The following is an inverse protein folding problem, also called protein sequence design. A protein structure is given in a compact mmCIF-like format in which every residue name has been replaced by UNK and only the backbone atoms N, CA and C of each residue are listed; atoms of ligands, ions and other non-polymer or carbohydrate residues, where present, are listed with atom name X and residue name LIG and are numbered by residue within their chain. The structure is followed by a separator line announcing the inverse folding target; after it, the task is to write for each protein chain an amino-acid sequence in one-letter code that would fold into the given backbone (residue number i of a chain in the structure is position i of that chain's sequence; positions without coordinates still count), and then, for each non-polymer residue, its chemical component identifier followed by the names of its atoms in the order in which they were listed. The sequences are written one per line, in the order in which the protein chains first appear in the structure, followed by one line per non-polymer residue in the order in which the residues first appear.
data_IF_165770450667
#
_entry.id   IF_165770450667
#
_cell.length_a   1.000
_cell.length_b   1.000
_cell.length_c   1.000
_cell.angle_alpha   90.00
_cell.angle_beta   90.00
_cell.angle_gamma   90.00
#
_symmetry.space_group_name_H-M   'P 1'
#
loop_
_entity.id
_entity.type
_entity.pdbx_description
1 polymer ?
#
# COMPACT_ATOMS: atom_id res chain seq x y z
N UNK A 1 29.58 31.68 13.15
CA UNK A 1 28.19 30.52 13.82
C UNK A 1 27.43 30.88 12.67
N UNK A 2 26.76 31.94 11.99
CA UNK A 2 26.18 31.84 10.71
C UNK A 2 25.88 31.06 9.95
N UNK A 3 27.44 30.76 9.24
CA UNK A 3 27.58 29.95 7.95
C UNK A 3 27.52 28.42 8.44
N UNK A 4 27.91 27.67 9.54
CA UNK A 4 27.76 26.43 10.27
C UNK A 4 26.38 25.79 10.18
N UNK A 5 25.36 27.61 10.67
CA UNK A 5 23.82 26.70 10.80
C UNK A 5 23.46 26.53 9.29
N UNK A 6 23.74 27.65 8.99
CA UNK A 6 23.17 27.78 6.95
C UNK A 6 23.72 26.45 6.51
N UNK A 7 24.67 25.77 6.43
CA UNK A 7 25.25 24.14 6.04
C UNK A 7 24.23 22.99 6.38
N UNK A 8 24.06 22.77 7.91
CA UNK A 8 23.52 22.08 8.56
C UNK A 8 21.86 22.09 8.09
N UNK A 9 21.39 23.13 7.62
CA UNK A 9 20.20 23.34 7.19
C UNK A 9 19.88 22.49 6.28
N UNK A 10 21.01 23.27 5.25
CA UNK A 10 20.63 22.62 3.73
C UNK A 10 20.95 21.30 3.85
N UNK A 11 21.94 20.35 4.49
CA UNK A 11 22.36 19.11 4.42
C UNK A 11 20.59 18.20 4.90
N UNK A 12 20.50 18.83 6.44
CA UNK A 12 19.13 18.00 6.72
C UNK A 12 17.68 18.23 5.68
N UNK A 13 17.65 19.46 4.95
CA UNK A 13 16.37 19.29 3.59
C UNK A 13 16.87 18.55 2.34
N UNK A 14 17.87 18.58 2.15
CA UNK A 14 18.41 17.57 1.26
C UNK A 14 17.91 15.45 1.50
N UNK A 15 18.71 15.54 2.44
CA UNK A 15 17.86 14.24 3.42
C UNK A 15 16.54 13.71 3.17
N UNK A 16 15.83 14.49 3.62
CA UNK A 16 14.32 14.62 3.71
C UNK A 16 13.97 14.17 2.27
N UNK A 17 14.22 14.61 1.17
CA UNK A 17 13.63 14.72 -0.40
C UNK A 17 13.83 12.88 -0.85
N UNK A 18 14.71 12.44 -0.75
CA UNK A 18 14.84 10.69 -0.86
C UNK A 18 14.27 9.71 -0.62
N UNK A 19 12.96 9.68 -0.32
CA UNK A 19 12.42 8.53 -0.09
C UNK A 19 10.79 8.29 -0.86
N UNK A 20 10.79 9.01 -2.00
CA UNK A 20 9.53 8.58 -2.98
C UNK A 20 9.64 7.26 -3.38
N UNK A 21 8.93 6.43 -2.64
CA UNK A 21 9.21 4.79 -2.74
C UNK A 21 8.17 4.86 -4.41
N UNK A 22 8.77 5.25 -5.41
CA UNK A 22 8.05 4.83 -7.38
C UNK A 22 6.85 3.74 -6.91
N UNK A 23 5.77 4.22 -7.19
CA UNK A 23 4.53 3.17 -7.59
C UNK A 23 4.72 2.45 -8.14
N UNK A 24 4.82 1.27 -8.33
CA UNK A 24 5.54 0.61 -9.57
C UNK A 24 3.96 0.15 -9.99
N UNK A 25 3.13 0.51 -10.47
CA UNK A 25 1.92 -0.17 -11.21
C UNK A 25 2.61 -1.46 -12.16
N UNK A 26 2.09 -2.24 -11.52
CA UNK A 26 2.39 -3.46 -12.67
C UNK A 26 1.27 -3.29 -13.66
N UNK A 27 2.09 -2.73 -15.19
CA UNK A 27 1.42 -1.93 -16.26
C UNK A 27 1.57 -3.52 -17.32
N UNK A 28 0.57 -3.24 -18.34
CA UNK A 28 0.60 -4.73 -19.20
C UNK A 28 2.00 -4.17 -20.10
N UNK A 29 2.99 -5.67 -20.27
CA UNK A 29 4.39 -5.19 -20.76
C UNK A 29 4.14 -4.83 -22.46
N UNK A 30 5.16 -4.15 -22.59
CA UNK A 30 4.95 -3.47 -24.42
C UNK A 30 5.66 -4.48 -25.18
N UNK A 31 5.06 -5.37 -26.07
CA UNK A 31 4.91 -6.36 -27.29
C UNK A 31 5.33 -5.96 -28.52
N UNK A 32 5.92 -6.10 -29.02
CA UNK A 32 7.30 -5.38 -29.98
C UNK A 32 7.31 -6.57 -30.93
N UNK A 33 6.42 -6.92 -32.36
CA UNK A 33 6.51 -7.96 -33.20
C UNK A 33 7.74 -8.01 -34.31
N UNK A 34 9.04 -9.46 -33.56
CA UNK A 34 9.89 -9.65 -34.04
C UNK A 34 10.15 -10.56 -35.63
N UNK A 35 8.87 -10.56 -36.00
CA UNK A 35 8.92 -11.58 -37.65
C UNK A 35 8.16 -11.10 -38.35
N UNK A 36 7.82 -9.72 -38.50
CA UNK A 36 6.99 -8.93 -39.19
C UNK A 36 5.53 -9.26 -39.21
N UNK A 37 4.88 -9.70 -37.58
CA UNK A 37 3.38 -9.50 -37.66
C UNK A 37 2.55 -8.12 -37.86
N UNK A 38 1.79 -8.17 -38.52
CA UNK A 38 0.76 -7.01 -38.66
C UNK A 38 -0.06 -6.63 -37.77
N UNK A 39 -0.56 -5.57 -37.48
CA UNK A 39 -1.38 -5.27 -36.54
C UNK A 39 -2.41 -5.54 -36.35
N UNK A 40 -3.02 -6.57 -37.18
CA UNK A 40 -4.44 -7.56 -36.98
C UNK A 40 -3.86 -8.57 -36.13
N UNK A 41 -2.65 -9.26 -36.74
CA UNK A 41 -1.96 -10.39 -35.90
C UNK A 41 -1.56 -10.10 -34.53
N UNK A 42 -1.17 -8.88 -34.46
CA UNK A 42 -0.82 -8.96 -33.07
C UNK A 42 -1.88 -8.31 -31.88
N UNK A 43 -3.12 -7.79 -32.69
CA UNK A 43 -4.29 -7.55 -31.59
C UNK A 43 -4.86 -9.12 -31.46
N UNK A 44 -4.83 -10.10 -32.08
CA UNK A 44 -5.14 -11.33 -32.01
C UNK A 44 -4.31 -12.11 -31.03
N UNK A 45 -2.94 -12.47 -31.18
CA UNK A 45 -1.99 -13.01 -30.59
C UNK A 45 -2.21 -12.13 -28.93
N UNK A 46 -2.47 -10.64 -28.99
CA UNK A 46 -2.56 -10.33 -27.77
C UNK A 46 -3.84 -10.57 -26.81
N UNK A 47 -5.08 -11.17 -27.28
CA UNK A 47 -6.17 -11.47 -26.99
C UNK A 47 -5.87 -12.14 -26.13
N UNK A 48 -5.15 -13.71 -27.33
CA UNK A 48 -5.20 -14.97 -26.89
C UNK A 48 -3.93 -15.00 -25.52
N UNK A 49 -3.20 -14.37 -25.75
CA UNK A 49 -2.49 -14.47 -24.69
C UNK A 49 -2.74 -14.05 -23.54
N UNK A 50 -3.87 -12.87 -23.30
CA UNK A 50 -3.86 -12.38 -22.03
C UNK A 50 -5.36 -13.42 -21.86
N UNK A 51 -5.76 -14.25 -22.30
CA UNK A 51 -6.93 -15.49 -22.15
C UNK A 51 -6.13 -16.86 -21.49
N UNK A 52 -4.78 -17.18 -22.11
CA UNK A 52 -3.78 -17.63 -21.48
C UNK A 52 -3.31 -17.63 -20.20
N UNK A 53 -2.83 -16.51 -20.24
CA UNK A 53 -2.11 -16.07 -18.80
C UNK A 53 -3.26 -16.04 -17.73
N UNK A 54 -4.92 -15.99 -17.78
CA UNK A 54 -5.59 -15.82 -17.15
C UNK A 54 -6.14 -17.48 -16.72
N UNK A 55 -5.77 -18.19 -17.61
CA UNK A 55 -6.30 -19.85 -17.49
C UNK A 55 -5.15 -20.21 -16.67
N UNK A 56 -3.56 -19.49 -17.30
CA UNK A 56 -2.40 -20.45 -16.50
C UNK A 56 -2.22 -19.94 -15.11
N UNK A 57 -2.43 -18.42 -15.15
CA UNK A 57 -1.79 -18.36 -12.95
C UNK A 57 -3.24 -18.29 -12.32
N UNK A 58 -4.53 -18.28 -13.26
CA UNK A 58 -5.90 -18.27 -12.58
C UNK A 58 -6.38 -16.56 -12.04
N UNK A 59 -5.06 -16.07 -12.43
CA UNK A 59 -5.51 -14.22 -11.95
C UNK A 59 -6.60 -14.11 -12.90
N UNK A 60 -7.69 -12.95 -12.45
CA UNK A 60 -8.64 -11.95 -13.39
C UNK A 60 -7.92 -10.55 -13.15
N UNK A 61 -6.98 -10.11 -13.80
CA UNK A 61 -6.53 -8.36 -13.71
C UNK A 61 -7.98 -8.07 -13.53
N UNK A 62 -8.99 -7.65 -14.18
CA UNK A 62 -10.01 -6.75 -13.68
C UNK A 62 -10.22 -7.25 -12.37
N UNK A 63 -10.87 -8.27 -11.82
CA UNK A 63 -10.85 -8.21 -10.47
C UNK A 63 -9.95 -7.74 -9.30
N UNK A 64 -8.77 -8.19 -9.74
CA UNK A 64 -7.71 -7.73 -8.78
C UNK A 64 -7.57 -6.18 -9.09
N UNK A 65 -7.75 -5.55 -9.91
CA UNK A 65 -7.94 -4.21 -10.35
C UNK A 65 -9.23 -3.34 -9.39
N UNK A 66 -10.29 -4.35 -9.58
CA UNK A 66 -11.92 -3.59 -8.69
C UNK A 66 -11.78 -4.00 -7.40
N UNK A 67 -10.59 -4.85 -6.83
CA UNK A 67 -10.61 -4.76 -4.95
C UNK A 67 -10.49 -3.66 -4.61
N UNK A 68 -11.41 -3.43 -3.30
CA UNK A 68 -11.61 -2.32 -2.78
C UNK A 68 -10.52 -1.52 -2.00
N UNK A 69 -10.49 -1.06 -1.51
CA UNK A 69 -9.14 -0.10 -0.45
C UNK A 69 -9.95 -0.58 1.02
N UNK A 70 -9.13 -1.04 1.79
CA UNK A 70 -9.37 -1.63 3.40
C UNK A 70 -10.39 -0.16 3.77
N UNK A 71 -11.57 -0.45 4.30
CA UNK A 71 -12.19 0.64 4.88
C UNK A 71 -11.61 1.31 6.54
N UNK A 72 -12.11 2.52 5.62
CA UNK A 72 -11.44 3.74 6.85
C UNK A 72 -12.32 4.51 7.21
N UNK A 73 -13.23 3.01 8.04
CA UNK A 73 -14.29 4.03 8.93
C UNK A 73 -14.96 3.22 10.20
N UNK A 74 -15.28 3.68 10.56
CA UNK A 74 -15.96 3.04 12.41
C UNK A 74 -16.51 2.12 12.45
N UNK A 75 -17.24 0.43 11.62
CA UNK A 75 -18.17 -0.28 12.36
C UNK A 75 -17.40 -1.78 13.15
N UNK A 76 -17.97 -1.10 14.26
CA UNK A 76 -17.52 -1.40 15.64
C UNK A 76 -17.06 -2.06 16.43
N UNK A 77 -15.65 -1.50 15.45
CA UNK A 77 -14.28 -1.80 16.46
C UNK A 77 -13.85 -0.47 17.39
N UNK A 78 -14.56 0.38 17.04
CA UNK A 78 -14.00 1.54 18.18
C UNK A 78 -14.98 1.54 19.05
N UNK A 79 -16.12 1.39 18.88
CA UNK A 79 -16.86 0.34 20.59
C UNK A 79 -15.72 -0.31 21.43
N UNK A 80 -15.63 -1.58 20.59
CA UNK A 80 -14.76 -2.63 21.68
C UNK A 80 -13.18 -1.90 22.19
N UNK A 81 -13.07 -0.93 21.07
CA UNK A 81 -11.53 -0.59 21.41
C UNK A 81 -11.45 0.66 22.76
N UNK A 82 -12.98 1.21 22.54
CA UNK A 82 -12.67 2.11 23.57
C UNK A 82 -13.25 1.44 25.09
N UNK A 83 -14.08 0.59 24.96
CA UNK A 83 -14.27 -0.44 26.21
C UNK A 83 -13.20 -0.58 26.46
N UNK A 84 -12.21 -1.43 25.62
CA UNK A 84 -10.95 -2.34 26.05
C UNK A 84 -9.69 -1.01 26.28
N UNK A 85 -9.77 0.05 25.60
CA UNK A 85 -8.93 1.33 26.38
C UNK A 85 -9.17 1.84 27.59
N UNK A 86 -10.45 1.96 27.95
CA UNK A 86 -10.70 2.55 29.42
C UNK A 86 -10.12 1.34 29.98
N UNK A 87 -10.62 0.48 30.36
CA UNK A 87 -9.73 -0.52 30.88
C UNK A 87 -8.95 -0.75 31.27
N UNK A 88 -7.29 -0.18 30.68
CA UNK A 88 -6.01 -0.29 30.69
C UNK A 88 -5.24 0.67 30.77
N UNK A 89 -6.09 2.14 30.60
CA UNK A 89 -5.66 3.13 30.92
C UNK A 89 -5.17 3.88 32.54
N UNK A 90 -5.61 3.13 32.88
CA UNK A 90 -6.38 3.57 35.13
C UNK A 90 -5.04 3.45 35.40
N UNK A 91 -3.76 2.57 35.43
CA UNK A 91 -3.25 2.25 35.89
C UNK A 91 -2.34 2.86 36.46
N UNK A 92 -2.40 3.82 35.52
CA UNK A 92 -0.65 5.28 36.43
C UNK A 92 -1.21 6.88 36.17
N UNK A 93 -1.85 6.83 37.44
CA UNK A 93 -2.38 8.07 37.68
C UNK A 93 -2.75 8.70 39.16
N UNK A 94 -2.06 7.66 40.16
CA UNK A 94 -1.58 8.14 41.48
C UNK A 94 -0.54 8.46 42.09
N UNK A 95 0.62 9.09 41.31
CA UNK A 95 1.70 9.46 41.77
C UNK A 95 2.12 10.82 41.77
N UNK A 96 0.86 12.35 41.23
CA UNK A 96 1.06 13.66 41.11
C UNK A 96 -0.14 14.01 41.73
N UNK A 97 -0.07 14.90 42.99
CA UNK A 97 -1.32 15.39 43.82
C UNK A 97 -2.45 15.50 43.48
N UNK A 98 -3.32 15.07 44.30
CA UNK A 98 -4.54 15.83 44.87
C UNK A 98 -6.06 15.89 43.94
N UNK A 99 -5.72 15.11 42.60
CA UNK A 99 -6.79 15.44 41.88
C UNK A 99 -7.09 14.17 40.55
N UNK A 100 -7.33 13.28 41.40
CA UNK A 100 -7.11 11.74 40.68
C UNK A 100 -8.29 12.21 39.17
N UNK A 101 -9.25 13.43 39.41
CA UNK A 101 -10.40 13.60 38.35
C UNK A 101 -9.53 13.97 36.56
N UNK A 102 -8.71 14.94 37.12
CA UNK A 102 -7.53 15.68 36.46
C UNK A 102 -6.56 14.75 35.54
N UNK A 103 -6.32 13.70 36.48
CA UNK A 103 -5.04 12.61 35.81
C UNK A 103 -5.83 12.18 35.13
N UNK A 104 -6.63 11.26 35.29
CA UNK A 104 -8.03 10.76 34.43
C UNK A 104 -8.68 11.48 32.90
N UNK A 105 -8.69 12.26 33.04
CA UNK A 105 -8.88 13.31 32.10
C UNK A 105 -7.84 13.35 30.63
N UNK A 106 -6.92 13.59 31.69
CA UNK A 106 -5.44 13.80 30.48
C UNK A 106 -5.00 12.04 29.93
N UNK A 107 -5.12 11.61 31.26
CA UNK A 107 -5.07 9.90 30.64
C UNK A 107 -5.88 9.23 29.41
N UNK A 108 -7.28 9.71 29.55
CA UNK A 108 -8.56 9.44 28.62
C UNK A 108 -7.79 9.88 27.55
N UNK A 109 -7.84 11.34 27.06
CA UNK A 109 -7.16 11.94 26.42
C UNK A 109 -6.28 11.78 25.28
N UNK A 110 -4.80 11.71 26.09
CA UNK A 110 -3.46 11.05 25.80
C UNK A 110 -3.64 9.45 25.25
N UNK A 111 -4.80 8.31 25.53
CA UNK A 111 -5.15 7.47 25.20
C UNK A 111 -5.97 7.32 23.93
N UNK A 112 -7.30 8.12 23.77
CA UNK A 112 -7.93 8.38 22.98
C UNK A 112 -6.85 8.85 21.71
N UNK A 113 -5.65 9.70 21.67
CA UNK A 113 -4.77 10.42 20.58
C UNK A 113 -4.01 9.46 20.17
N UNK A 114 -2.93 8.02 21.07
CA UNK A 114 -2.15 6.78 21.03
C UNK A 114 -3.01 6.12 20.31
N UNK A 115 -4.34 5.67 20.76
CA UNK A 115 -4.77 4.62 19.96
C UNK A 115 -5.38 5.13 18.54
N UNK A 116 -5.78 6.27 18.81
CA UNK A 116 -5.94 7.17 17.27
C UNK A 116 -4.85 6.85 16.16
N UNK A 117 -3.49 7.27 16.92
CA UNK A 117 -2.41 7.09 16.03
C UNK A 117 -2.32 5.61 15.63
N UNK A 118 -1.96 4.67 16.74
CA UNK A 118 -2.13 3.17 16.49
C UNK A 118 -2.61 2.81 15.21
N UNK A 119 -4.40 2.89 15.34
CA UNK A 119 -5.29 3.09 14.33
C UNK A 119 -4.76 2.90 13.27
N UNK A 120 -4.44 4.59 12.61
CA UNK A 120 -4.24 4.71 11.57
C UNK A 120 -3.21 4.25 10.40
N UNK A 121 -1.37 3.60 11.81
CA UNK A 121 -0.78 2.92 11.71
C UNK A 121 -0.90 1.62 10.68
N UNK A 122 -2.28 0.91 11.33
CA UNK A 122 -2.70 -0.04 11.19
C UNK A 122 -3.30 -0.33 9.84
N UNK A 123 -3.86 0.86 9.61
CA UNK A 123 -4.68 1.04 8.05
C UNK A 123 -3.78 1.72 7.06
N UNK A 124 -2.67 1.96 7.52
CA UNK A 124 -1.59 2.40 6.63
C UNK A 124 -1.12 1.05 6.05
N UNK A 125 -0.96 0.18 7.03
CA UNK A 125 -0.18 -0.94 6.89
C UNK A 125 -0.91 -1.73 5.97
N UNK A 126 -2.00 -1.57 6.62
CA UNK A 126 -3.00 -2.61 5.68
C UNK A 126 -3.38 -2.26 4.23
N UNK A 127 -3.09 -0.72 3.77
CA UNK A 127 -3.69 -0.35 2.67
C UNK A 127 -2.88 -0.68 1.70
N UNK A 128 -1.25 -0.59 2.63
CA UNK A 128 0.04 -0.76 2.13
C UNK A 128 0.27 -2.56 1.02
N UNK A 129 -0.02 -3.36 2.44
CA UNK A 129 -0.40 -4.80 2.21
C UNK A 129 -1.13 -5.49 0.79
N UNK A 130 -2.10 -4.52 0.57
CA UNK A 130 -3.62 -4.94 -0.24
C UNK A 130 -2.57 -4.04 -1.62
N UNK A 131 -2.46 -3.12 -1.46
CA UNK A 131 -1.70 -2.73 -2.69
C UNK A 131 -0.69 -3.42 -3.27
N UNK A 132 0.37 -3.83 -2.47
CA UNK A 132 1.63 -4.89 -2.30
C UNK A 132 1.23 -5.89 -3.12
N UNK A 133 0.24 -6.73 -2.77
CA UNK A 133 -0.32 -8.19 -3.28
C UNK A 133 -1.09 -8.03 -4.73
N UNK A 134 -2.00 -6.87 -4.82
CA UNK A 134 -2.34 -6.48 -5.99
C UNK A 134 -1.49 -6.33 -7.11
N UNK A 135 -0.26 -5.36 -7.14
CA UNK A 135 0.77 -5.33 -7.51
C UNK A 135 1.62 -6.50 -8.04
N UNK A 136 1.58 -7.48 -7.24
CA UNK A 136 2.33 -8.82 -7.24
C UNK A 136 1.32 -9.70 -7.94
N UNK A 137 0.15 -9.46 -8.00
CA UNK A 137 -0.56 -10.76 -8.82
C UNK A 137 -0.45 -10.41 -10.19
N UNK A 138 -0.48 -8.74 -10.18
CA UNK A 138 -0.54 -8.53 -11.70
C UNK A 138 0.83 -8.75 -12.75
N UNK A 139 1.61 -8.21 -11.84
CA UNK A 139 3.42 -8.80 -11.93
C UNK A 139 3.27 -10.15 -13.19
N UNK A 140 2.47 -11.30 -11.61
CA UNK A 140 2.35 -12.61 -12.05
C UNK A 140 1.76 -12.94 -13.68
N UNK A 141 0.72 -12.26 -13.75
CA UNK A 141 -0.04 -12.67 -14.48
C UNK A 141 0.40 -11.76 -15.72
N UNK A 142 1.11 -11.21 -15.94
CA UNK A 142 2.08 -10.13 -17.12
C UNK A 142 2.83 -10.82 -17.35
N UNK A 143 3.61 -11.33 -16.70
CA UNK A 143 5.00 -12.51 -16.69
C UNK A 143 4.30 -13.37 -17.49
N UNK A 144 2.98 -14.33 -17.42
CA UNK A 144 2.69 -15.34 -18.18
C UNK A 144 2.64 -14.48 -19.64
N UNK A 145 1.56 -13.23 -19.73
CA UNK A 145 1.11 -13.13 -20.76
C UNK A 145 2.47 -12.80 -21.84
N UNK A 146 3.71 -12.60 -21.58
CA UNK A 146 4.82 -11.81 -21.65
C UNK A 146 5.48 -13.45 -22.33
N UNK A 147 5.66 -14.20 -21.14
CA UNK A 147 5.97 -15.65 -21.63
C UNK A 147 5.29 -16.63 -23.35
N UNK A 148 3.92 -15.80 -23.16
CA UNK A 148 3.21 -16.52 -23.88
C UNK A 148 3.67 -15.24 -25.33
N UNK A 149 3.61 -14.08 -25.53
CA UNK A 149 4.08 -13.24 -26.18
C UNK A 149 5.51 -13.53 -27.14
N UNK A 150 6.68 -13.98 -26.10
CA UNK A 150 7.58 -14.51 -26.51
C UNK A 150 8.06 -15.86 -27.52
N UNK A 151 7.37 -17.13 -27.26
CA UNK A 151 6.96 -17.79 -27.78
C UNK A 151 6.34 -17.72 -29.11
N UNK A 152 5.63 -16.70 -29.37
CA UNK A 152 5.12 -16.38 -30.92
C UNK A 152 6.30 -15.45 -31.34
N UNK A 153 7.39 -14.75 -30.98
CA UNK A 153 8.08 -14.09 -31.44
C UNK A 153 8.03 -12.54 -31.19
N UNK A 154 6.78 -11.83 -30.30
CA UNK A 154 7.22 -10.61 -30.10
C UNK A 154 8.42 -10.55 -28.83
N UNK A 155 9.02 -9.69 -28.70
CA UNK A 155 9.97 -8.62 -27.69
C UNK A 155 9.07 -8.34 -26.82
N UNK A 156 8.88 -8.44 -25.68
CA UNK A 156 8.21 -8.18 -24.70
C UNK A 156 9.07 -7.26 -23.59
N UNK A 157 8.57 -5.73 -23.56
CA UNK A 157 9.64 -5.00 -22.41
C UNK A 157 8.85 -3.88 -21.09
#
# INVERSE_FOLDING_TARGET
MRNATRTVITLVTVFLMSCLPGIVMAQKPSAYPGKGQDAEQQSVDDAQCLAWAKQDTGIDPAAVAATPAPPTGPQGERLRGAVRGAAGGAVIGEIVDDDAGKGAAVGATAGVLAGGRRSRQRQAQQAQQVQAVKAESLDTYYRAYGACMQGRGYTVK
#
